data_IF_350291528884
#
_entry.id   IF_350291528884
#
_cell.length_a   1.000
_cell.length_b   1.000
_cell.length_c   1.000
_cell.angle_alpha   90.00
_cell.angle_beta   90.00
_cell.angle_gamma   90.00
#
_symmetry.space_group_name_H-M   'P 1'
#
loop_
_entity.id
_entity.type
_entity.pdbx_description
1 polymer ?
#
# COMPACT_ATOMS: atom_id res chain seq x y z
N UNK A 1 -14.03 19.65 -34.40
CA UNK A 1 -14.72 18.22 -34.08
C UNK A 1 -14.67 18.75 -32.42
N UNK A 2 -16.30 18.65 -32.03
CA UNK A 2 -16.69 19.36 -30.72
C UNK A 2 -16.71 18.33 -29.47
N UNK A 3 -16.85 19.03 -28.48
CA UNK A 3 -16.71 17.88 -27.11
C UNK A 3 -17.60 16.60 -27.33
N UNK A 4 -17.48 15.54 -26.59
CA UNK A 4 -18.58 14.17 -26.93
C UNK A 4 -18.44 13.88 -25.22
N UNK A 5 -19.60 13.31 -24.98
CA UNK A 5 -19.86 13.04 -23.86
C UNK A 5 -19.19 11.96 -23.90
N UNK A 6 -18.56 11.23 -22.99
CA UNK A 6 -17.97 10.01 -22.39
C UNK A 6 -18.59 9.14 -21.38
N UNK A 7 -18.41 7.66 -21.24
CA UNK A 7 -18.59 7.02 -20.21
C UNK A 7 -17.40 7.10 -19.47
N UNK A 8 -17.90 7.11 -17.54
CA UNK A 8 -16.58 6.88 -17.04
C UNK A 8 -16.26 5.46 -16.82
N UNK A 9 -15.78 4.90 -17.83
CA UNK A 9 -14.96 3.36 -17.99
C UNK A 9 -12.89 3.68 -18.45
N UNK A 10 -12.61 2.49 -18.56
CA UNK A 10 -11.39 2.23 -19.52
C UNK A 10 -11.51 2.91 -21.00
N UNK A 11 -10.30 3.58 -21.04
CA UNK A 11 -10.91 3.94 -22.76
C UNK A 11 -9.40 2.94 -23.39
N UNK A 12 -10.15 2.54 -24.27
CA UNK A 12 -9.40 0.86 -24.51
C UNK A 12 -8.44 1.16 -25.82
N UNK A 13 -8.92 2.11 -26.88
CA UNK A 13 -7.62 3.27 -27.58
C UNK A 13 -6.23 3.50 -26.87
N UNK A 14 -5.38 2.98 -27.17
CA UNK A 14 -4.25 3.21 -26.64
C UNK A 14 -3.87 4.84 -26.62
N UNK A 15 -3.67 5.08 -28.52
CA UNK A 15 -3.85 6.81 -28.56
C UNK A 15 -5.00 7.38 -28.17
N UNK A 16 -5.72 7.28 -28.19
CA UNK A 16 -7.22 8.20 -27.46
C UNK A 16 -7.10 8.25 -25.81
N UNK A 17 -6.21 7.08 -25.19
CA UNK A 17 -5.98 6.61 -23.64
C UNK A 17 -5.07 7.86 -23.43
N UNK A 18 -3.59 7.56 -23.95
CA UNK A 18 -2.38 8.55 -23.64
C UNK A 18 -2.66 10.03 -23.65
N UNK A 19 -3.35 11.17 -25.18
CA UNK A 19 -4.00 12.03 -25.27
C UNK A 19 -5.06 12.19 -24.13
N UNK A 20 -5.95 10.90 -23.60
CA UNK A 20 -7.17 12.07 -22.73
C UNK A 20 -6.07 11.68 -21.53
N UNK A 21 -5.31 11.31 -21.03
CA UNK A 21 -4.72 10.87 -19.63
C UNK A 21 -3.46 12.22 -19.86
N UNK A 22 -2.92 13.10 -20.74
CA UNK A 22 -2.40 14.04 -20.66
C UNK A 22 -2.73 15.38 -20.87
N UNK A 23 -4.36 15.41 -21.52
CA UNK A 23 -5.26 16.24 -20.84
C UNK A 23 -6.00 16.42 -19.78
N UNK A 24 -6.14 15.26 -19.56
CA UNK A 24 -6.60 15.33 -17.78
C UNK A 24 -6.42 15.46 -17.17
N UNK A 25 -4.52 14.98 -16.99
CA UNK A 25 -3.85 15.09 -15.78
C UNK A 25 -3.71 16.86 -15.77
N UNK A 26 -3.14 17.63 -16.58
CA UNK A 26 -2.98 18.73 -17.10
C UNK A 26 -4.11 19.57 -16.38
N UNK A 27 -5.16 19.22 -16.85
CA UNK A 27 -6.76 20.27 -16.16
C UNK A 27 -6.72 19.89 -14.68
N UNK A 28 -6.35 18.26 -14.23
CA UNK A 28 -6.55 18.25 -12.59
C UNK A 28 -5.09 19.00 -11.94
N UNK A 29 -4.23 18.79 -12.26
CA UNK A 29 -2.97 19.94 -11.75
C UNK A 29 -3.71 21.38 -12.01
N UNK A 30 -4.10 22.08 -12.88
CA UNK A 30 -4.77 23.27 -12.87
C UNK A 30 -5.95 23.40 -11.66
N UNK A 31 -6.43 22.43 -12.05
CA UNK A 31 -8.04 22.76 -10.76
C UNK A 31 -6.97 22.67 -8.78
N UNK A 32 -6.38 21.47 -9.11
CA UNK A 32 -5.24 21.43 -7.46
C UNK A 32 -5.18 23.05 -6.98
N UNK A 33 -4.26 23.90 -8.38
CA UNK A 33 -3.44 24.93 -8.20
C UNK A 33 -4.36 26.24 -7.84
N UNK A 34 -5.79 25.86 -8.89
CA UNK A 34 -6.67 26.92 -8.52
C UNK A 34 -7.44 26.97 -6.75
N UNK A 35 -7.21 25.87 -6.78
CA UNK A 35 -7.67 25.18 -5.12
C UNK A 35 -6.74 25.64 -3.90
N UNK A 36 -5.55 25.47 -4.26
CA UNK A 36 -4.57 25.44 -3.47
C UNK A 36 -4.31 27.63 -3.56
N UNK A 37 -4.49 28.02 -4.27
CA UNK A 37 -4.54 29.36 -3.79
C UNK A 37 -6.18 29.93 -3.38
N UNK A 38 -7.15 29.40 -4.02
CA UNK A 38 -8.17 30.17 -3.51
C UNK A 38 -8.55 29.72 -2.18
N UNK A 39 -7.92 28.92 -1.47
CA UNK A 39 -8.06 28.26 -0.28
C UNK A 39 -6.65 28.06 0.59
N UNK A 40 -5.62 28.95 0.35
CA UNK A 40 -4.13 28.35 1.27
C UNK A 40 -4.44 27.24 1.93
N UNK A 41 -4.26 26.15 0.80
CA UNK A 41 -4.04 24.95 1.06
C UNK A 41 -3.10 24.44 0.41
N UNK A 42 -2.23 23.82 1.00
CA UNK A 42 -1.38 22.93 0.81
C UNK A 42 -1.77 21.29 0.34
N UNK A 43 -1.29 21.20 -1.63
CA UNK A 43 -1.82 19.95 -2.10
C UNK A 43 -0.72 19.20 -3.04
N UNK A 44 -1.03 17.70 -2.41
CA UNK A 44 0.09 17.01 -3.31
C UNK A 44 -0.69 16.00 -4.57
N UNK A 45 0.01 16.26 -5.09
CA UNK A 45 -1.04 15.13 -6.41
C UNK A 45 0.35 14.23 -7.03
N UNK A 46 -0.36 12.20 -6.86
CA UNK A 46 0.89 12.11 -7.54
C UNK A 46 -0.06 11.36 -8.61
N UNK A 47 0.30 11.09 -9.76
CA UNK A 47 -0.10 10.00 -10.85
C UNK A 47 0.99 9.22 -11.54
N UNK A 48 0.73 7.78 -11.36
CA UNK A 48 1.78 6.83 -11.96
C UNK A 48 0.55 6.12 -13.22
N UNK A 49 0.91 6.24 -14.09
CA UNK A 49 0.53 6.51 -15.54
C UNK A 49 0.48 4.48 -15.57
N UNK A 50 -0.09 4.48 -16.79
CA UNK A 50 -0.40 2.68 -17.40
C UNK A 50 1.04 2.23 -17.70
N UNK A 51 2.28 3.34 -17.92
CA UNK A 51 3.69 2.57 -18.25
C UNK A 51 4.84 2.91 -17.25
N UNK A 52 3.89 2.84 -15.89
CA UNK A 52 4.56 3.07 -15.02
C UNK A 52 4.97 4.15 -14.71
N UNK A 53 5.15 5.14 -15.40
CA UNK A 53 5.67 6.93 -15.47
C UNK A 53 4.76 7.46 -14.56
N UNK A 54 5.94 8.35 -13.35
CA UNK A 54 5.39 8.66 -12.01
C UNK A 54 5.28 10.20 -12.69
N UNK A 55 3.98 11.26 -12.55
CA UNK A 55 3.98 12.40 -12.04
C UNK A 55 3.66 13.01 -11.05
N UNK A 56 4.75 14.31 -10.56
CA UNK A 56 4.13 14.88 -8.99
C UNK A 56 3.42 16.32 -9.88
N UNK A 57 3.09 16.79 -8.73
CA UNK A 57 2.57 18.30 -8.49
C UNK A 57 2.12 18.47 -7.45
N UNK A 58 3.05 19.95 -6.50
CA UNK A 58 2.65 20.46 -4.95
C UNK A 58 2.44 21.93 -5.23
N UNK A 59 1.00 22.03 -4.89
CA UNK A 59 1.24 23.76 -4.52
C UNK A 59 0.66 23.90 -3.07
N UNK A 60 0.90 25.68 -2.42
CA UNK A 60 0.51 25.42 -1.29
C UNK A 60 1.93 25.60 -0.41
N UNK A 61 2.54 24.01 -0.92
CA UNK A 61 4.00 23.92 0.13
C UNK A 61 4.76 22.94 -0.68
N UNK A 62 5.92 22.54 0.08
CA UNK A 62 6.83 21.51 -0.74
C UNK A 62 6.10 20.19 -0.71
N UNK A 63 6.47 19.57 -1.66
CA UNK A 63 6.21 18.46 -1.44
C UNK A 63 6.44 17.36 -0.35
N UNK A 64 7.58 17.23 -0.12
CA UNK A 64 8.17 16.57 0.90
C UNK A 64 7.56 16.94 2.24
N UNK A 65 7.37 17.79 2.62
CA UNK A 65 6.84 18.83 3.91
C UNK A 65 5.65 18.04 3.57
N UNK A 66 4.27 17.98 2.90
CA UNK A 66 3.16 17.58 2.68
C UNK A 66 3.20 16.05 3.00
N UNK A 67 4.13 15.41 2.40
CA UNK A 67 4.83 13.92 2.59
C UNK A 67 4.73 13.49 4.08
N UNK A 68 5.92 13.92 4.51
CA UNK A 68 6.28 14.05 5.79
C UNK A 68 5.20 14.44 6.91
N UNK A 69 4.37 15.35 6.88
CA UNK A 69 3.13 15.57 7.44
C UNK A 69 2.21 14.63 7.68
N UNK A 70 1.72 14.27 5.90
CA UNK A 70 0.89 12.92 5.90
C UNK A 70 1.37 11.76 6.67
N UNK A 71 2.78 11.37 6.80
CA UNK A 71 3.10 10.47 7.42
C UNK A 71 3.31 10.28 8.51
N UNK A 72 3.36 11.15 9.27
CA UNK A 72 2.95 11.58 10.96
C UNK A 72 1.75 11.77 11.43
N UNK A 73 0.97 11.88 10.30
CA UNK A 73 -0.95 12.04 10.70
C UNK A 73 -1.23 10.81 10.71
N UNK A 74 -0.42 9.84 9.89
CA UNK A 74 -0.96 8.46 9.05
C UNK A 74 0.03 7.25 9.80
N UNK A 75 0.58 7.31 10.62
CA UNK A 75 2.25 6.61 10.67
C UNK A 75 1.35 5.15 11.34
N UNK A 76 0.79 4.77 11.70
CA UNK A 76 -0.27 3.98 12.52
C UNK A 76 -1.06 2.87 10.92
N UNK A 77 -1.51 3.95 9.88
CA UNK A 77 -2.08 2.99 8.76
C UNK A 77 -1.10 2.85 7.75
N UNK A 78 0.02 3.69 7.61
CA UNK A 78 1.09 3.64 6.74
C UNK A 78 1.90 2.16 7.67
N UNK A 79 1.97 1.86 8.59
CA UNK A 79 2.56 0.31 8.92
C UNK A 79 1.58 -0.42 8.76
N UNK A 80 0.30 0.00 8.75
CA UNK A 80 -0.50 -1.66 8.56
C UNK A 80 -0.75 -1.94 7.30
N UNK A 81 -0.67 -0.66 6.30
CA UNK A 81 -0.25 -0.89 4.87
C UNK A 81 1.01 -1.43 4.30
N UNK A 82 2.31 -1.41 5.21
CA UNK A 82 3.53 -1.87 5.38
C UNK A 82 3.49 -3.31 5.37
N UNK A 83 2.98 -3.93 6.65
CA UNK A 83 2.88 -5.23 7.09
C UNK A 83 2.21 -5.85 5.93
N UNK A 84 0.92 -5.72 5.66
CA UNK A 84 0.26 -6.05 4.54
C UNK A 84 0.89 -6.26 2.99
N UNK A 85 1.34 -4.91 2.75
CA UNK A 85 2.70 -5.21 1.33
C UNK A 85 3.60 -6.53 1.38
N UNK A 86 4.49 -6.51 3.02
CA UNK A 86 5.32 -7.64 2.89
C UNK A 86 4.54 -9.10 3.36
N UNK A 87 3.52 -9.07 4.01
CA UNK A 87 3.06 -10.45 3.89
C UNK A 87 2.13 -10.83 2.61
N UNK A 88 2.05 -9.80 1.34
CA UNK A 88 1.94 -10.51 0.26
C UNK A 88 3.38 -10.54 -0.57
N UNK A 89 4.55 -9.72 -0.03
CA UNK A 89 6.02 -9.95 -1.07
C UNK A 89 6.51 -11.19 -0.40
N UNK A 90 6.02 -12.62 0.26
CA UNK A 90 6.33 -13.27 1.00
C UNK A 90 5.29 -14.38 0.87
N UNK A 91 5.09 -15.42 -0.41
CA UNK A 91 3.73 -15.98 -0.41
C UNK A 91 2.73 -16.79 0.78
N UNK A 92 2.52 -17.86 0.56
CA UNK A 92 2.31 -18.78 1.76
C UNK A 92 2.98 -19.02 2.61
N UNK A 93 2.73 -19.63 3.85
CA UNK A 93 3.65 -19.62 5.16
C UNK A 93 4.56 -21.01 4.50
N UNK A 94 3.99 -21.67 3.77
CA UNK A 94 5.24 -22.82 3.10
C UNK A 94 6.26 -22.52 2.42
N UNK A 95 5.98 -21.27 1.21
CA UNK A 95 7.06 -20.55 0.61
C UNK A 95 8.14 -19.65 1.73
N UNK A 96 8.00 -19.48 2.74
CA UNK A 96 8.31 -18.87 4.10
C UNK A 96 9.16 -20.07 4.37
N UNK A 97 8.73 -21.21 4.65
CA UNK A 97 9.69 -22.12 5.10
C UNK A 97 10.56 -22.68 4.40
N UNK A 98 10.52 -22.79 2.88
CA UNK A 98 11.03 -23.07 1.87
C UNK A 98 12.22 -22.28 1.76
N UNK A 99 11.89 -21.22 1.84
CA UNK A 99 12.94 -19.93 1.74
C UNK A 99 14.03 -19.91 3.29
N UNK A 100 13.45 -20.56 4.03
CA UNK A 100 13.95 -20.68 5.33
C UNK A 100 14.98 -22.24 5.40
N UNK A 101 14.55 -23.10 4.50
CA UNK A 101 14.85 -24.50 4.99
C UNK A 101 15.89 -24.20 3.68
N UNK A 102 16.04 -23.99 2.42
CA UNK A 102 16.92 -23.30 1.23
C UNK A 102 17.90 -22.92 1.63
N UNK A 103 17.83 -21.42 2.69
CA UNK A 103 19.23 -20.81 2.98
C UNK A 103 19.83 -20.94 4.15
N UNK A 104 19.23 -21.90 4.86
CA UNK A 104 19.56 -21.92 6.42
C UNK A 104 20.38 -23.79 6.27
N UNK A 105 19.58 -24.80 5.95
CA UNK A 105 19.66 -26.07 6.16
C UNK A 105 20.02 -26.59 4.56
N UNK A 106 20.53 -26.34 3.29
CA UNK A 106 20.87 -26.87 2.04
C UNK A 106 22.36 -25.74 1.73
N UNK A 107 22.10 -24.97 1.84
CA UNK A 107 23.76 -23.69 1.68
C UNK A 107 24.22 -24.10 3.06
N UNK A 108 25.70 -24.82 2.97
CA UNK A 108 26.91 -25.25 4.13
C UNK A 108 26.73 -23.43 4.37
N UNK A 109 26.84 -23.48 5.46
CA UNK A 109 26.96 -22.01 6.14
C UNK A 109 27.88 -20.69 5.34
N UNK A 110 28.78 -20.97 4.44
CA UNK A 110 29.90 -20.51 4.24
C UNK A 110 29.21 -19.69 2.55
N UNK A 111 28.46 -18.29 3.08
CA UNK A 111 28.35 -17.50 2.47
C UNK A 111 27.28 -16.35 2.27
N UNK A 112 26.70 -17.06 3.42
CA UNK A 112 25.54 -16.37 3.81
C UNK A 112 25.67 -14.58 4.50
N UNK A 113 25.59 -13.88 3.94
CA UNK A 113 26.14 -12.16 3.95
C UNK A 113 24.52 -11.67 4.90
N UNK A 114 25.68 -11.20 6.17
CA UNK A 114 25.08 -10.41 7.35
C UNK A 114 23.57 -9.40 6.89
N UNK A 115 23.45 -8.98 5.65
CA UNK A 115 22.16 -8.04 5.50
C UNK A 115 21.37 -9.36 5.17
N UNK A 116 21.64 -10.41 4.59
CA UNK A 116 20.55 -11.74 4.30
C UNK A 116 19.99 -11.80 5.54
N UNK A 117 20.69 -12.34 6.54
CA UNK A 117 20.02 -12.52 7.48
C UNK A 117 19.29 -11.55 8.53
N UNK A 118 19.83 -10.49 8.44
CA UNK A 118 18.77 -9.15 8.92
C UNK A 118 17.49 -9.09 8.06
N UNK A 119 17.74 -9.26 6.77
CA UNK A 119 16.60 -9.44 5.90
C UNK A 119 15.63 -10.69 6.26
N UNK A 120 16.16 -12.02 6.60
CA UNK A 120 15.10 -13.30 7.01
C UNK A 120 14.74 -12.51 8.34
N UNK A 121 15.42 -12.26 9.14
CA UNK A 121 15.14 -11.96 10.61
C UNK A 121 13.62 -10.87 10.71
N UNK A 122 13.76 -10.05 9.96
CA UNK A 122 12.41 -9.30 9.50
C UNK A 122 11.05 -9.76 8.95
N UNK A 123 11.33 -10.16 8.39
CA UNK A 123 10.69 -11.42 7.61
C UNK A 123 9.89 -12.23 8.34
N UNK A 124 10.28 -13.16 9.41
CA UNK A 124 9.96 -13.84 10.52
C UNK A 124 9.36 -13.12 11.57
N UNK A 125 10.22 -12.12 11.83
CA UNK A 125 8.73 -11.42 12.94
C UNK A 125 7.65 -10.82 12.56
N UNK A 126 7.58 -10.17 11.03
CA UNK A 126 6.53 -10.19 10.54
C UNK A 126 5.49 -11.04 10.41
N UNK A 127 6.08 -12.34 9.59
CA UNK A 127 4.88 -13.29 10.16
C UNK A 127 4.77 -13.59 11.32
N UNK A 128 5.53 -13.85 12.48
CA UNK A 128 4.98 -13.84 13.74
C UNK A 128 4.07 -12.68 14.10
N UNK A 129 3.96 -11.94 14.10
CA UNK A 129 3.28 -10.49 14.07
C UNK A 129 1.86 -10.56 13.70
N UNK A 130 1.59 -10.95 12.09
CA UNK A 130 0.89 -11.20 11.65
C UNK A 130 0.05 -12.77 12.22
N UNK A 131 0.41 -13.51 12.38
CA UNK A 131 0.11 -14.78 12.59
C UNK A 131 -0.27 -14.44 14.31
N UNK A 132 -0.01 -13.86 15.07
CA UNK A 132 -0.48 -13.93 16.26
C UNK A 132 -1.45 -12.68 16.40
N UNK A 133 -1.94 -11.65 15.32
CA UNK A 133 -2.71 -10.81 15.15
C UNK A 133 -4.08 -11.64 15.18
N UNK A 134 -3.88 -12.80 13.97
CA UNK A 134 -4.72 -13.50 13.26
C UNK A 134 -5.40 -14.87 14.25
N UNK A 135 -4.69 -15.03 15.24
CA UNK A 135 -5.04 -15.77 16.34
C UNK A 135 -5.61 -14.85 17.68
N UNK A 136 -5.68 -13.84 18.00
CA UNK A 136 -6.06 -13.05 18.51
C UNK A 136 -7.54 -12.55 18.09
N UNK A 137 -7.62 -12.21 16.80
CA UNK A 137 -9.06 -12.19 16.13
C UNK A 137 -10.46 -13.31 16.10
N UNK A 138 -9.23 -14.69 15.90
CA UNK A 138 -10.18 -15.70 15.55
C UNK A 138 -10.68 -15.54 17.31
N UNK A 139 -9.50 -15.84 18.13
CA UNK A 139 -9.77 -15.83 19.79
C UNK A 139 -10.94 -15.00 20.25
N UNK A 140 -10.97 -13.85 19.54
CA UNK A 140 -12.29 -12.44 20.47
C UNK A 140 -13.49 -13.32 19.72
N UNK A 141 -13.55 -13.32 18.07
CA UNK A 141 -14.52 -14.38 17.54
C UNK A 141 -15.14 -15.60 18.15
N UNK A 142 -13.89 -16.20 18.57
CA UNK A 142 -14.45 -17.50 19.56
C UNK A 142 -15.26 -16.92 21.01
N UNK A 143 -14.45 -16.14 21.71
CA UNK A 143 -15.28 -15.22 22.72
C UNK A 143 -16.76 -14.73 23.13
N UNK A 144 -16.87 -14.30 21.47
CA UNK A 144 -18.45 -13.44 21.28
C UNK A 144 -19.24 -14.36 21.09
N UNK A 145 -18.63 -15.56 19.98
CA UNK A 145 -19.95 -16.84 20.35
C UNK A 145 -19.88 -17.58 21.41
N UNK A 146 -19.01 -17.85 22.20
CA UNK A 146 -19.44 -17.99 23.63
C UNK A 146 -20.33 -17.50 24.48
N UNK A 147 -20.13 -16.09 24.28
CA UNK A 147 -21.00 -15.39 25.04
C UNK A 147 -22.39 -15.30 24.75
N UNK A 148 -22.88 -15.59 23.12
CA UNK A 148 -24.31 -15.23 22.57
C UNK A 148 -24.72 -16.43 22.92
N UNK A 149 -23.79 -17.66 22.65
CA UNK A 149 -24.58 -18.71 23.00
C UNK A 149 -24.99 -19.04 24.84
N UNK A 150 -24.05 -18.45 25.74
CA UNK A 150 -24.36 -18.43 26.88
C UNK A 150 -25.87 -17.43 27.33
N UNK A 151 -26.06 -16.59 26.55
CA UNK A 151 -27.29 -15.96 27.06
C UNK A 151 -28.50 -16.72 25.84
N UNK A 152 -28.49 -17.44 24.98
CA UNK A 152 -29.17 -18.49 24.52
C UNK A 152 -29.79 -19.39 25.45
N UNK A 153 -28.69 -19.83 26.86
CA UNK A 153 -29.30 -20.92 27.47
C UNK A 153 -29.91 -20.65 29.01
N UNK A 154 -29.69 -19.06 29.36
CA UNK A 154 -30.54 -18.39 30.59
C UNK A 154 -31.90 -17.88 30.35
#
# INVERSE_FOLDING_TARGET
MGRKKLEIKRIENKSSRQVTFSKRRSGLVEKARQLSVLCDASIALLVVSSSGKLYSFSAGDNLVRILDRYGKQHADDLNALDLQSKALSYGSHNELLELVDSKLVESNVVGVSVDTLVQLEGVLENALSLTRARKTELMLKLVDSLKEKEKLLK
#
